data_IF_031993064892
#
_entry.id   IF_031993064892
#
_cell.length_a   1.000
_cell.length_b   1.000
_cell.length_c   1.000
_cell.angle_alpha   90.00
_cell.angle_beta   90.00
_cell.angle_gamma   90.00
#
_symmetry.space_group_name_H-M   'P 1'
#
loop_
_entity.id
_entity.type
_entity.pdbx_description
1 polymer ?
#
# COMPACT_ATOMS: atom_id res chain seq x y z
N UNK A 1 7.07 58.38 -10.09
CA UNK A 1 8.36 59.74 -9.88
C UNK A 1 9.45 58.75 -9.29
N UNK A 2 10.46 57.71 -10.35
CA UNK A 2 11.12 58.30 -10.26
C UNK A 2 12.53 58.90 -9.56
N UNK A 3 13.73 58.40 -9.78
CA UNK A 3 14.71 59.05 -8.99
C UNK A 3 15.68 58.25 -8.00
N UNK A 4 16.80 58.01 -7.30
CA UNK A 4 17.91 58.12 -8.34
C UNK A 4 19.33 56.69 -7.57
N UNK A 5 19.78 56.95 -8.98
CA UNK A 5 21.16 55.99 -8.54
C UNK A 5 22.41 56.72 -8.14
N UNK A 6 23.10 56.66 -7.65
CA UNK A 6 24.33 57.01 -7.38
C UNK A 6 25.64 56.36 -5.96
N UNK A 7 26.41 56.26 -6.15
CA UNK A 7 27.43 55.86 -7.41
C UNK A 7 29.19 55.30 -6.61
N UNK A 8 29.86 54.21 -7.40
CA UNK A 8 31.19 54.43 -7.25
C UNK A 8 32.20 54.65 -6.32
N UNK A 9 33.20 54.19 -5.70
CA UNK A 9 34.60 54.22 -6.79
C UNK A 9 35.41 53.14 -5.45
N UNK A 10 36.47 51.82 -6.35
CA UNK A 10 37.70 52.08 -6.46
C UNK A 10 38.69 52.27 -5.43
N UNK A 11 39.41 51.19 -5.11
CA UNK A 11 40.37 51.06 -4.54
C UNK A 11 41.80 49.59 -4.48
N UNK A 12 42.16 49.22 -5.71
CA UNK A 12 42.89 48.71 -6.07
C UNK A 12 44.90 49.12 -4.89
N UNK A 13 45.00 48.05 -4.43
CA UNK A 13 46.32 48.56 -4.30
C UNK A 13 46.90 46.80 -4.24
N UNK A 14 48.14 46.27 -4.37
CA UNK A 14 48.33 44.66 -4.51
C UNK A 14 49.32 44.67 -3.53
N UNK A 15 49.66 43.03 -3.22
CA UNK A 15 51.27 43.05 -2.95
C UNK A 15 51.06 41.55 -1.89
N UNK A 16 51.93 40.79 -2.51
CA UNK A 16 51.87 39.74 -2.58
C UNK A 16 52.51 38.94 -1.18
N UNK A 17 52.54 37.38 -1.43
CA UNK A 17 53.40 37.02 -0.27
C UNK A 17 52.60 35.31 -0.02
N UNK A 18 53.26 34.43 -0.55
CA UNK A 18 52.20 32.89 0.05
C UNK A 18 53.00 32.32 1.42
N UNK A 19 52.04 31.64 1.93
CA UNK A 19 52.38 30.56 2.38
C UNK A 19 51.33 29.64 2.87
N UNK A 20 51.16 28.37 2.66
CA UNK A 20 50.20 27.34 3.13
C UNK A 20 49.85 26.91 4.09
N UNK A 21 48.49 26.02 4.68
CA UNK A 21 48.26 25.90 5.67
C UNK A 21 46.87 25.41 5.49
N UNK A 22 47.11 24.00 5.04
CA UNK A 22 45.69 23.32 4.25
C UNK A 22 44.25 23.17 5.63
N UNK A 23 43.40 24.19 5.68
CA UNK A 23 42.21 24.42 6.58
C UNK A 23 41.68 23.32 6.30
N UNK A 24 41.59 22.09 7.37
CA UNK A 24 41.12 21.31 7.48
C UNK A 24 39.29 21.41 7.32
N UNK A 25 38.30 21.00 6.56
CA UNK A 25 37.02 20.61 6.82
C UNK A 25 36.25 20.33 8.03
N UNK A 26 36.21 20.13 8.98
CA UNK A 26 35.55 19.99 10.36
C UNK A 26 34.14 19.38 9.66
N UNK A 27 34.21 17.75 9.12
CA UNK A 27 33.21 17.43 8.83
C UNK A 27 32.48 16.96 9.91
N UNK A 28 31.94 17.80 10.80
CA UNK A 28 31.02 16.75 11.75
C UNK A 28 31.02 15.33 11.90
N UNK A 29 31.91 15.03 12.54
CA UNK A 29 32.02 13.23 12.60
C UNK A 29 30.61 13.19 13.12
N UNK A 30 29.32 12.59 12.55
CA UNK A 30 28.32 11.95 12.72
C UNK A 30 28.57 10.35 13.34
N UNK A 31 28.35 10.38 14.74
CA UNK A 31 28.65 9.20 15.72
C UNK A 31 27.87 8.09 14.67
N UNK A 32 28.79 6.89 14.24
CA UNK A 32 27.66 6.09 13.70
C UNK A 32 26.13 5.70 14.50
N UNK A 33 25.67 5.95 14.38
CA UNK A 33 23.78 5.46 14.43
C UNK A 33 24.26 4.12 14.52
N UNK A 34 23.36 3.62 15.71
CA UNK A 34 23.55 1.64 15.63
C UNK A 34 22.86 1.45 13.69
N UNK A 35 23.04 0.62 13.36
CA UNK A 35 22.72 0.04 12.28
C UNK A 35 21.53 -0.68 12.82
N UNK A 36 20.60 -0.24 13.01
CA UNK A 36 18.70 -1.04 13.51
C UNK A 36 18.98 -2.14 11.94
N UNK A 37 19.08 -2.83 12.20
CA UNK A 37 19.00 -3.87 10.96
C UNK A 37 17.84 -3.26 10.05
N UNK A 38 18.25 -3.27 8.93
CA UNK A 38 18.17 -2.96 7.88
C UNK A 38 16.32 -3.53 7.62
N UNK A 39 15.31 -2.84 7.90
CA UNK A 39 13.92 -3.61 7.57
C UNK A 39 13.42 -4.40 6.90
N UNK A 40 12.74 -5.07 7.79
CA UNK A 40 11.84 -6.60 7.09
C UNK A 40 11.46 -6.24 6.11
N UNK A 41 11.47 -5.65 4.76
CA UNK A 41 11.45 -5.43 4.11
C UNK A 41 10.62 -7.20 3.16
N UNK A 42 10.02 -7.62 4.13
CA UNK A 42 9.41 -8.76 4.10
C UNK A 42 7.54 -8.85 3.06
N UNK A 43 7.88 -8.84 1.86
CA UNK A 43 6.67 -8.12 1.74
C UNK A 43 5.42 -9.31 2.22
N UNK A 44 4.29 -8.46 2.37
CA UNK A 44 3.22 -9.39 2.85
C UNK A 44 2.81 -10.20 2.61
N UNK A 45 2.10 -11.68 3.03
CA UNK A 45 1.87 -12.84 1.90
C UNK A 45 0.20 -12.40 1.47
N UNK A 46 -0.48 -13.09 0.92
CA UNK A 46 -1.53 -12.47 0.26
C UNK A 46 -2.81 -12.72 1.30
N UNK A 47 -2.56 -14.01 1.91
CA UNK A 47 -3.90 -14.22 3.13
C UNK A 47 -3.48 -13.09 4.17
N UNK A 48 -2.48 -12.14 4.37
CA UNK A 48 -2.28 -11.32 4.90
C UNK A 48 -2.81 -9.78 4.71
N UNK A 49 -2.81 -9.71 3.17
CA UNK A 49 -3.60 -8.50 2.59
C UNK A 49 -4.87 -8.71 2.70
N UNK A 50 -5.82 -10.09 2.47
CA UNK A 50 -6.83 -10.51 2.86
C UNK A 50 -7.55 -10.46 3.95
N UNK A 51 -6.81 -10.47 5.20
CA UNK A 51 -6.93 -10.47 6.36
C UNK A 51 -7.01 -8.82 6.17
N UNK A 52 -6.30 -8.40 5.79
CA UNK A 52 -6.57 -6.64 6.20
C UNK A 52 -7.63 -6.08 5.60
N UNK A 53 -7.75 -6.41 4.14
CA UNK A 53 -8.97 -6.02 3.40
C UNK A 53 -10.06 -6.61 4.27
N UNK A 54 -10.64 -8.19 4.31
CA UNK A 54 -11.62 -8.59 5.53
C UNK A 54 -11.95 -7.57 6.64
N UNK A 55 -11.24 -7.24 7.45
CA UNK A 55 -11.39 -6.61 8.48
C UNK A 55 -11.89 -4.93 8.35
N UNK A 56 -11.01 -4.94 7.09
CA UNK A 56 -11.30 -2.72 6.67
C UNK A 56 -13.00 -2.97 5.87
N UNK A 57 -12.91 -3.98 4.92
CA UNK A 57 -13.99 -3.90 4.09
C UNK A 57 -15.33 -4.28 4.53
N UNK A 58 -15.07 -5.81 4.82
CA UNK A 58 -16.16 -7.11 5.23
C UNK A 58 -16.87 -6.27 6.80
N UNK A 59 -15.96 -5.76 7.70
CA UNK A 59 -16.20 -6.17 9.11
C UNK A 59 -16.26 -4.04 9.07
N UNK A 60 -15.84 -2.97 8.46
CA UNK A 60 -16.08 -2.38 9.14
C UNK A 60 -14.77 -1.52 10.25
N UNK A 61 -13.52 -2.58 10.67
CA UNK A 61 -13.43 -2.16 11.85
C UNK A 61 -12.28 -1.57 11.66
N UNK A 62 -12.35 -0.21 12.57
CA UNK A 62 -11.01 0.77 12.78
C UNK A 62 -9.76 0.14 12.44
N UNK A 63 -8.54 0.90 11.58
CA UNK A 63 -6.92 0.00 12.33
C UNK A 63 -6.52 -0.41 13.63
N UNK A 64 -7.08 0.43 14.52
CA UNK A 64 -6.48 0.22 16.08
C UNK A 64 -6.80 -0.75 16.09
N UNK A 65 -8.07 -1.34 15.67
CA UNK A 65 -8.40 -2.31 16.42
C UNK A 65 -8.35 -3.57 15.24
N UNK A 66 -7.62 -3.81 14.60
CA UNK A 66 -7.32 -4.95 13.39
C UNK A 66 -5.64 -5.10 14.18
N UNK A 67 -4.84 -4.44 14.21
CA UNK A 67 -3.52 -4.47 14.89
C UNK A 67 -3.60 -5.74 15.61
N UNK A 68 -4.33 -5.61 16.58
CA UNK A 68 -3.93 -6.92 18.16
C UNK A 68 -4.54 -7.88 17.35
N UNK A 69 -5.63 -7.87 16.66
CA UNK A 69 -5.87 -9.82 15.82
C UNK A 69 -4.61 -10.33 14.58
N UNK A 70 -4.37 -9.20 14.11
CA UNK A 70 -3.17 -9.22 13.26
C UNK A 70 -2.23 -9.42 13.07
N UNK A 71 -1.65 -9.30 14.64
CA UNK A 71 -0.51 -9.99 15.83
C UNK A 71 -0.74 -11.03 15.98
N UNK A 72 -1.78 -11.29 16.54
CA UNK A 72 -2.31 -12.94 16.76
C UNK A 72 -2.26 -13.77 15.72
N UNK A 73 -2.99 -13.57 15.03
CA UNK A 73 -2.98 -14.40 13.36
C UNK A 73 -1.42 -14.66 12.86
N UNK A 74 -0.44 -13.33 13.13
CA UNK A 74 0.39 -13.70 12.06
C UNK A 74 1.69 -12.85 12.59
N UNK A 75 1.98 -13.89 13.83
CA UNK A 75 3.11 -13.43 14.84
C UNK A 75 4.44 -13.64 13.80
N UNK A 76 4.48 -13.82 13.11
CA UNK A 76 5.72 -13.69 12.63
C UNK A 76 5.89 -12.61 11.63
N UNK A 77 4.92 -11.33 11.48
CA UNK A 77 5.00 -10.25 11.53
C UNK A 77 5.37 -9.31 12.63
N UNK A 78 6.64 -8.91 12.33
CA UNK A 78 7.46 -7.75 13.06
C UNK A 78 7.16 -6.57 12.81
N UNK A 79 6.11 -6.09 13.68
CA UNK A 79 6.02 -4.81 13.87
C UNK A 79 7.18 -4.40 14.64
N UNK A 80 7.88 -3.29 13.96
CA UNK A 80 9.37 -2.78 15.09
C UNK A 80 8.35 -2.30 16.40
N UNK A 81 8.96 -2.74 17.60
CA UNK A 81 8.55 -1.98 18.94
C UNK A 81 8.95 -0.48 18.61
N UNK A 82 7.87 0.12 19.43
CA UNK A 82 7.25 1.60 18.97
C UNK A 82 7.45 2.03 20.62
N UNK A 83 8.66 3.41 20.91
CA UNK A 83 8.03 4.05 22.23
C UNK A 83 6.56 4.78 22.07
N UNK A 84 5.60 4.48 20.64
CA UNK A 84 4.41 5.31 20.53
C UNK A 84 3.12 4.33 20.26
N UNK A 85 2.34 4.35 20.35
CA UNK A 85 0.97 3.74 20.12
C UNK A 85 0.86 3.44 18.60
N UNK A 86 1.27 3.70 17.89
CA UNK A 86 0.44 4.49 16.72
C UNK A 86 1.11 3.75 15.39
N UNK A 87 2.08 3.41 15.62
CA UNK A 87 2.90 2.56 13.89
C UNK A 87 2.54 1.12 13.66
N UNK A 88 1.96 0.45 14.39
CA UNK A 88 1.30 -0.66 13.76
C UNK A 88 -0.05 -0.86 12.90
N UNK A 89 -0.76 0.52 12.87
CA UNK A 89 -1.63 0.91 12.22
C UNK A 89 -1.12 1.73 11.19
N UNK A 90 -0.36 2.38 10.93
CA UNK A 90 0.45 3.07 9.50
C UNK A 90 0.85 2.17 8.75
N UNK A 91 1.59 0.66 8.90
CA UNK A 91 1.66 -0.45 8.08
C UNK A 91 0.53 -1.20 7.29
N UNK A 92 -0.30 -1.41 7.99
CA UNK A 92 -1.31 -2.23 7.70
C UNK A 92 -2.10 -1.14 7.29
N UNK A 93 -2.14 0.23 7.15
CA UNK A 93 -2.87 1.35 6.17
C UNK A 93 -1.83 1.50 4.85
N UNK A 94 -0.85 1.87 5.07
CA UNK A 94 -0.34 1.84 4.38
C UNK A 94 -0.15 0.31 2.63
N UNK A 95 -0.11 -0.69 3.54
CA UNK A 95 -0.51 -2.09 2.80
C UNK A 95 -1.75 -2.11 2.12
N UNK A 96 -2.78 -1.93 2.89
CA UNK A 96 -3.81 -1.33 2.23
C UNK A 96 -4.16 -0.61 1.47
N UNK A 97 -3.68 0.53 1.36
CA UNK A 97 -3.92 1.06 0.26
C UNK A 97 -2.87 1.31 -1.18
N UNK A 98 -1.84 0.54 -1.07
CA UNK A 98 -1.14 -0.13 -2.21
C UNK A 98 -1.56 -1.15 -2.60
N UNK A 99 -2.37 -2.23 -1.88
CA UNK A 99 -3.37 -3.44 -2.76
C UNK A 99 -4.38 -2.76 -3.39
N UNK A 100 -4.98 -1.63 -3.32
CA UNK A 100 -6.34 -1.27 -4.05
C UNK A 100 -6.36 -0.99 -5.62
N UNK A 101 -5.85 -2.14 -6.21
CA UNK A 101 -6.10 -2.67 -7.66
C UNK A 101 -7.11 -3.14 -8.04
N UNK A 102 -7.88 -2.80 -8.89
CA UNK A 102 -9.15 -3.24 -9.44
C UNK A 102 -9.27 -3.26 -10.87
N UNK A 103 -10.02 -4.29 -11.48
CA UNK A 103 -9.88 -4.68 -13.34
C UNK A 103 -10.68 -3.19 -13.32
N UNK A 104 -9.59 -2.30 -14.87
CA UNK A 104 -10.16 -1.23 -15.49
C UNK A 104 -11.97 -1.70 -16.30
N UNK A 105 -12.21 -1.08 -16.31
CA UNK A 105 -13.32 -1.05 -17.15
C UNK A 105 -13.44 0.28 -17.77
N UNK A 106 -14.16 -0.14 -18.89
CA UNK A 106 -14.41 0.28 -20.36
C UNK A 106 -15.68 1.41 -20.44
N UNK A 107 -16.18 2.25 -20.89
CA UNK A 107 -17.35 3.40 -20.86
C UNK A 107 -18.65 2.26 -20.90
N UNK A 108 -18.73 1.44 -21.50
CA UNK A 108 -19.58 0.62 -21.06
C UNK A 108 -19.75 -0.31 -20.32
N UNK A 109 -18.83 -0.67 -18.89
CA UNK A 109 -18.22 -1.40 -18.12
C UNK A 109 -18.01 -2.77 -18.45
N UNK A 110 -17.23 -2.86 -19.37
CA UNK A 110 -16.85 -4.02 -19.43
C UNK A 110 -15.48 -4.21 -19.37
N UNK A 111 -14.72 -5.51 -18.80
CA UNK A 111 -13.03 -5.55 -18.36
C UNK A 111 -12.32 -5.07 -19.54
N UNK A 112 -11.20 -4.41 -19.27
CA UNK A 112 -10.10 -4.25 -20.53
C UNK A 112 -9.63 -5.16 -20.52
N UNK A 113 -9.05 -5.97 -21.17
CA UNK A 113 -7.79 -7.25 -21.29
C UNK A 113 -7.26 -6.66 -21.75
N UNK A 114 -5.91 -7.19 -21.53
CA UNK A 114 -4.26 -6.87 -21.87
C UNK A 114 -4.16 -7.87 -23.00
N UNK A 115 -3.10 -8.38 -23.91
CA UNK A 115 -2.53 -9.18 -24.89
C UNK A 115 -2.90 -10.40 -24.42
N UNK A 116 -2.93 -10.66 -23.33
CA UNK A 116 -3.09 -12.05 -23.11
C UNK A 116 -4.47 -12.84 -22.59
N UNK A 117 -5.21 -11.21 -22.32
CA UNK A 117 -6.35 -11.93 -22.22
C UNK A 117 -6.42 -11.96 -20.72
N UNK A 118 -6.01 -11.08 -19.95
CA UNK A 118 -6.17 -10.92 -18.81
C UNK A 118 -6.27 -9.73 -18.13
N UNK A 119 -7.41 -9.38 -17.31
CA UNK A 119 -8.00 -7.87 -17.03
C UNK A 119 -6.63 -6.92 -16.45
N UNK A 120 -6.89 -5.73 -17.54
CA UNK A 120 -5.94 -5.01 -16.82
C UNK A 120 -6.49 -3.86 -15.85
N UNK A 121 -5.19 -4.29 -14.61
CA UNK A 121 -5.10 -3.43 -13.53
C UNK A 121 -5.28 -2.19 -13.36
N UNK A 122 -5.53 -1.30 -12.85
CA UNK A 122 -5.82 0.09 -12.19
C UNK A 122 -5.61 0.36 -10.49
N UNK A 123 -5.10 1.05 -9.99
CA UNK A 123 -5.54 1.50 -9.14
C UNK A 123 -5.84 2.75 -9.08
N UNK A 124 -7.21 2.28 -7.97
CA UNK A 124 -8.36 3.47 -7.62
C UNK A 124 -8.39 3.95 -6.46
N UNK A 125 -8.22 4.97 -6.36
CA UNK A 125 -8.02 5.37 -4.67
C UNK A 125 -9.11 5.39 -4.14
N UNK A 126 -9.23 5.11 -2.65
CA UNK A 126 -10.29 4.60 -1.53
C UNK A 126 -11.49 6.18 -1.93
N UNK A 127 -10.92 7.47 -1.85
CA UNK A 127 -11.92 8.17 -2.24
C UNK A 127 -12.74 8.51 -3.21
N UNK A 128 -12.10 7.95 -4.38
CA UNK A 128 -12.44 8.20 -6.02
C UNK A 128 -13.48 6.76 -6.19
N UNK A 129 -13.65 5.71 -4.94
CA UNK A 129 -14.48 4.37 -5.66
C UNK A 129 -15.75 5.28 -5.64
N UNK A 130 -16.85 5.85 -4.31
CA UNK A 130 -17.88 6.68 -4.26
C UNK A 130 -18.40 7.13 -5.52
N UNK A 131 -17.42 8.01 -5.89
CA UNK A 131 -17.83 8.34 -7.41
C UNK A 131 -17.01 8.01 -9.00
N UNK A 132 -17.02 6.39 -8.77
CA UNK A 132 -16.91 5.65 -9.66
C UNK A 132 -17.83 5.53 -10.64
N UNK A 133 -17.38 5.97 -12.30
CA UNK A 133 -18.82 5.43 -13.05
C UNK A 133 -19.70 4.09 -12.85
N UNK A 134 -18.62 3.22 -12.85
CA UNK A 134 -19.26 1.51 -12.99
C UNK A 134 -18.52 0.98 -11.20
N UNK A 135 -19.08 1.60 -10.81
CA UNK A 135 -19.08 1.67 -9.18
C UNK A 135 -19.66 0.06 -8.42
N UNK A 136 -20.72 0.01 -9.06
CA UNK A 136 -21.92 -1.44 -9.06
C UNK A 136 -21.05 -2.24 -9.42
N UNK A 137 -20.15 -2.32 -10.54
CA UNK A 137 -19.24 -3.98 -10.76
C UNK A 137 -17.86 -4.17 -10.00
N UNK A 138 -17.22 -2.53 -9.68
CA UNK A 138 -16.22 -2.67 -8.88
C UNK A 138 -16.09 -2.96 -7.06
N UNK A 139 -17.63 -2.92 -6.86
CA UNK A 139 -17.90 -2.77 -5.20
C UNK A 139 -17.93 -4.64 -5.22
N UNK A 140 -18.24 -4.85 -5.75
CA UNK A 140 -17.71 -6.54 -6.03
C UNK A 140 -16.36 -6.86 -5.67
N UNK A 141 -15.39 -6.33 -6.22
CA UNK A 141 -14.01 -6.53 -5.66
C UNK A 141 -13.75 -5.44 -4.20
N UNK A 142 -14.41 -4.91 -4.01
CA UNK A 142 -14.12 -4.08 -1.98
C UNK A 142 -14.36 -5.19 -1.69
N UNK A 143 -15.16 -6.13 -0.95
CA UNK A 143 -15.15 -6.79 0.03
C UNK A 143 -14.48 -8.16 -0.32
N UNK A 144 -13.64 -8.92 0.97
CA UNK A 144 -13.45 -10.19 0.45
C UNK A 144 -14.43 -11.10 0.23
N UNK A 145 -15.16 -11.39 0.86
CA UNK A 145 -16.39 -12.29 0.76
C UNK A 145 -17.28 -12.24 -0.56
N UNK A 146 -17.03 -10.96 -1.20
CA UNK A 146 -17.14 -10.92 -2.84
C UNK A 146 -16.64 -10.85 -4.26
N UNK A 147 -15.25 -10.86 -3.83
CA UNK A 147 -13.89 -11.10 -4.49
C UNK A 147 -13.75 -12.17 -4.66
N UNK A 148 -12.77 -13.02 -3.50
CA UNK A 148 -13.08 -14.16 -3.78
C UNK A 148 -13.35 -14.91 -2.26
N UNK A 149 -14.04 -15.46 -2.57
CA UNK A 149 -15.12 -16.10 -1.67
C UNK A 149 -14.61 -17.39 -1.27
N UNK A 150 -14.20 -18.13 -2.24
CA UNK A 150 -13.21 -19.19 -1.75
C UNK A 150 -12.23 -19.27 -0.79
N UNK A 151 -11.76 -18.14 -1.00
CA UNK A 151 -10.40 -17.80 0.11
C UNK A 151 -11.07 -17.70 1.77
N UNK A 152 -12.16 -16.80 1.04
CA UNK A 152 -13.12 -16.90 2.57
C UNK A 152 -13.48 -18.50 3.48
N UNK A 153 -13.82 -18.87 2.78
CA UNK A 153 -13.83 -20.79 3.05
C UNK A 153 -13.31 -21.52 3.66
N UNK A 154 -11.86 -20.75 3.04
CA UNK A 154 -10.55 -21.70 3.41
C UNK A 154 -9.89 -21.15 4.86
N UNK A 155 -10.25 -20.02 5.10
CA UNK A 155 -8.98 -18.99 6.33
C UNK A 155 -9.82 -19.75 7.70
N UNK A 156 -9.14 -19.35 8.42
CA UNK A 156 -9.85 -20.10 9.50
C UNK A 156 -10.55 -18.96 10.46
N UNK A 157 -9.82 -17.41 10.01
CA UNK A 157 -10.11 -16.61 10.67
C UNK A 157 -11.21 -15.67 10.89
N UNK A 158 -12.17 -15.87 9.64
CA UNK A 158 -13.12 -15.81 8.94
C UNK A 158 -14.53 -16.29 9.46
N UNK A 159 -15.59 -14.90 9.96
CA UNK A 159 -16.57 -15.78 10.34
C UNK A 159 -17.42 -16.72 9.54
N UNK A 160 -18.64 -17.82 10.22
CA UNK A 160 -19.09 -18.55 9.94
C UNK A 160 -20.42 -18.34 9.40
N UNK A 161 -20.66 -16.80 9.78
CA UNK A 161 -21.93 -15.77 8.60
C UNK A 161 -21.28 -15.58 7.25
N UNK A 162 -20.23 -15.27 7.38
CA UNK A 162 -19.41 -14.51 6.23
C UNK A 162 -18.94 -15.75 5.42
N UNK A 163 -18.82 -16.62 5.86
CA UNK A 163 -19.05 -18.19 4.77
C UNK A 163 -19.89 -18.54 4.51
N UNK A 164 -21.13 -18.44 5.27
CA UNK A 164 -22.35 -18.58 4.58
C UNK A 164 -22.80 -17.68 3.65
N UNK A 165 -21.99 -16.87 3.48
CA UNK A 165 -22.44 -15.47 2.41
C UNK A 165 -21.56 -15.85 1.25
N UNK A 166 -20.20 -16.22 1.26
CA UNK A 166 -19.40 -16.70 0.28
C UNK A 166 -19.67 -18.24 -0.39
N UNK A 167 -20.54 -19.03 0.39
CA UNK A 167 -21.39 -20.08 -0.20
C UNK A 167 -22.10 -19.88 -1.14
N UNK A 168 -23.24 -18.58 -0.78
CA UNK A 168 -24.21 -18.64 -1.24
C UNK A 168 -23.94 -17.72 -2.95
N UNK A 169 -22.36 -16.53 -2.49
CA UNK A 169 -21.98 -15.90 -3.84
C UNK A 169 -21.35 -17.21 -5.07
N UNK A 170 -20.78 -18.53 -4.13
CA UNK A 170 -20.28 -19.20 -5.20
C UNK A 170 -21.58 -19.92 -5.91
N UNK A 171 -22.70 -19.97 -5.45
CA UNK A 171 -23.44 -20.52 -6.07
C UNK A 171 -24.64 -19.96 -6.84
N UNK A 172 -24.38 -19.25 -6.56
CA UNK A 172 -25.40 -17.77 -7.65
C UNK A 172 -24.57 -17.11 -8.88
N UNK A 173 -22.76 -17.50 -8.39
CA UNK A 173 -21.94 -17.33 -9.72
C UNK A 173 -21.95 -18.73 -10.38
N UNK A 174 -21.96 -19.73 -9.79
CA UNK A 174 -21.80 -21.10 -10.62
C UNK A 174 -23.65 -21.34 -11.56
N UNK A 175 -24.33 -21.00 -10.73
CA UNK A 175 -26.13 -20.80 -11.78
C UNK A 175 -25.81 -19.53 -12.65
N UNK A 176 -24.95 -18.67 -12.94
CA UNK A 176 -25.58 -17.88 -13.78
C UNK A 176 -23.57 -18.19 -15.03
N UNK A 177 -23.05 -19.26 -14.98
CA UNK A 177 -21.80 -19.76 -15.47
C UNK A 177 -20.91 -18.65 -15.33
N UNK A 178 -20.57 -18.15 -13.90
CA UNK A 178 -19.50 -16.90 -13.88
C UNK A 178 -18.78 -18.12 -12.73
N UNK A 179 -17.71 -18.34 -13.20
CA UNK A 179 -17.07 -18.76 -12.14
C UNK A 179 -16.25 -17.88 -11.68
N UNK A 180 -15.11 -17.90 -10.98
CA UNK A 180 -13.96 -16.89 -10.49
C UNK A 180 -14.03 -15.46 -10.94
N UNK A 181 -14.18 -14.53 -9.85
CA UNK A 181 -14.10 -13.04 -10.62
C UNK A 181 -12.78 -12.74 -11.68
N UNK A 182 -12.55 -12.51 -12.76
CA UNK A 182 -11.22 -12.05 -13.15
C UNK A 182 -10.88 -10.81 -12.28
N UNK A 183 -9.51 -10.82 -12.38
CA UNK A 183 -8.67 -10.10 -11.62
C UNK A 183 -9.35 -10.24 -10.31
N UNK A 184 -9.74 -10.38 -9.65
CA UNK A 184 -9.94 -11.00 -8.35
C UNK A 184 -8.55 -11.33 -7.20
N UNK A 185 -8.07 -11.55 -7.82
CA UNK A 185 -5.98 -11.89 -7.15
C UNK A 185 -5.84 -10.71 -7.19
N UNK A 186 -5.54 -9.78 -5.54
CA UNK A 186 -4.89 -8.89 -5.22
C UNK A 186 -3.20 -9.24 -5.17
N UNK A 187 -2.52 -8.05 -6.10
CA UNK A 187 -1.36 -8.66 -6.24
C UNK A 187 -0.59 -8.45 -5.30
N UNK A 188 0.26 -9.07 -5.23
CA UNK A 188 1.16 -9.01 -3.98
C UNK A 188 2.50 -9.27 -4.62
N UNK A 189 3.75 -8.49 -3.76
CA UNK A 189 5.19 -8.67 -4.43
C UNK A 189 5.68 -10.08 -3.74
N UNK A 190 6.00 -11.15 -5.32
CA UNK A 190 6.53 -12.28 -4.99
C UNK A 190 7.77 -12.41 -3.91
N UNK A 191 7.13 -12.90 -2.91
CA UNK A 191 8.74 -13.14 -1.90
C UNK A 191 10.23 -14.18 -2.42
N UNK A 192 9.55 -14.69 -3.63
CA UNK A 192 10.50 -15.77 -4.30
C UNK A 192 12.02 -15.12 -5.08
N UNK A 193 11.94 -13.57 -5.22
CA UNK A 193 13.15 -13.03 -5.94
C UNK A 193 13.84 -12.31 -4.72
N UNK A 194 13.55 -12.45 -3.96
CA UNK A 194 14.23 -11.72 -2.80
C UNK A 194 15.42 -13.40 -2.03
N UNK A 195 15.53 -14.03 -2.57
CA UNK A 195 16.81 -14.96 -2.18
C UNK A 195 17.69 -15.01 -2.98
#
# INVERSE_FOLDING_TARGET
MQRSQSSSSSGSNGGGGFNGGGGMVQRSSRSPSPTLPAHSNVPYTLEQVHFIQYYREDKGVQWEAIVIPFKKQFPQVRFKPSTGPNRGKGALECRYYRAQMFPKLDDAGNLVLDENGEPEMVNIKVRERTSHRHRNIIEDYFKLVTRCPEMVLEYSWTDEKDKEEARRIIRERAAKGIGRLRGDIIRVRSTLEAM
#
